data_IF_397695379190
#
_entry.id   IF_397695379190
#
_cell.length_a   1.000
_cell.length_b   1.000
_cell.length_c   1.000
_cell.angle_alpha   90.00
_cell.angle_beta   90.00
_cell.angle_gamma   90.00
#
_symmetry.space_group_name_H-M   'P 1'
#
loop_
_entity.id
_entity.type
_entity.pdbx_description
1 polymer ?
#
# COMPACT_ATOMS: atom_id res chain seq x y z
N UNK A 1 -1.22 -15.74 -38.60
CA UNK A 1 -1.48 -16.10 -40.19
C UNK A 1 -0.71 -15.71 -41.16
N UNK A 2 -0.70 -14.30 -41.46
CA UNK A 2 0.01 -13.38 -42.68
C UNK A 2 0.92 -13.06 -42.59
N UNK A 3 1.79 -12.69 -41.24
CA UNK A 3 2.79 -12.22 -40.81
C UNK A 3 4.08 -13.40 -40.33
N UNK A 4 3.36 -14.50 -39.86
CA UNK A 4 4.11 -16.07 -39.67
C UNK A 4 4.13 -16.65 -41.24
N UNK A 5 3.49 -16.32 -42.23
CA UNK A 5 3.75 -16.88 -43.34
C UNK A 5 4.96 -16.62 -44.09
N UNK A 6 4.75 -14.92 -43.77
CA UNK A 6 6.13 -14.02 -44.44
C UNK A 6 7.07 -13.94 -43.91
N UNK A 7 7.21 -14.66 -42.42
CA UNK A 7 8.38 -14.77 -41.67
C UNK A 7 9.47 -16.37 -42.17
N UNK A 8 7.94 -17.25 -42.44
CA UNK A 8 8.62 -18.79 -42.82
C UNK A 8 9.49 -18.88 -44.53
N UNK A 9 8.28 -18.19 -45.18
CA UNK A 9 8.70 -18.34 -46.34
C UNK A 9 9.46 -17.83 -47.15
N UNK A 10 10.75 -18.18 -47.93
CA UNK A 10 12.23 -17.30 -48.66
C UNK A 10 11.63 -16.45 -50.21
N UNK A 11 10.17 -16.04 -50.35
CA UNK A 11 10.58 -15.42 -51.24
C UNK A 11 10.41 -14.06 -51.08
N UNK A 12 10.60 -12.92 -52.02
CA UNK A 12 10.97 -11.58 -52.35
C UNK A 12 9.68 -11.38 -51.98
N UNK A 13 8.88 -11.40 -52.17
CA UNK A 13 7.33 -10.53 -51.42
C UNK A 13 7.44 -11.01 -50.19
N UNK A 14 7.77 -11.57 -49.57
CA UNK A 14 7.74 -12.13 -48.02
C UNK A 14 9.06 -11.00 -47.42
N UNK A 15 10.01 -11.11 -48.09
CA UNK A 15 10.95 -10.05 -47.41
C UNK A 15 10.49 -8.74 -47.23
N UNK A 16 9.68 -8.56 -48.34
CA UNK A 16 8.97 -7.07 -48.59
C UNK A 16 8.39 -7.10 -47.55
N UNK A 17 7.17 -7.94 -47.31
CA UNK A 17 6.46 -8.13 -46.08
C UNK A 17 7.32 -8.09 -44.54
N UNK A 18 8.37 -8.62 -44.18
CA UNK A 18 8.62 -8.59 -43.51
C UNK A 18 9.48 -7.46 -42.83
N UNK A 19 10.23 -7.10 -44.20
CA UNK A 19 10.91 -5.37 -43.43
C UNK A 19 9.55 -4.49 -43.54
N UNK A 20 8.31 -4.80 -43.85
CA UNK A 20 7.45 -3.40 -43.61
C UNK A 20 6.87 -3.62 -42.35
N UNK A 21 6.24 -4.88 -41.62
CA UNK A 21 5.72 -5.49 -41.02
C UNK A 21 7.24 -4.79 -39.48
N UNK A 22 8.24 -5.06 -39.69
CA UNK A 22 9.31 -4.38 -38.55
C UNK A 22 9.27 -3.00 -38.56
N UNK A 23 9.37 -2.52 -39.50
CA UNK A 23 9.19 -1.06 -39.67
C UNK A 23 7.80 -0.79 -38.69
N UNK A 24 7.01 -1.15 -38.78
CA UNK A 24 5.25 -1.17 -37.95
C UNK A 24 5.17 -1.44 -36.82
N UNK A 25 6.50 -2.11 -36.36
CA UNK A 25 6.69 -2.39 -35.41
C UNK A 25 7.52 -1.64 -34.25
N UNK A 26 8.60 -1.34 -35.39
CA UNK A 26 9.78 -0.07 -35.06
C UNK A 26 9.35 1.38 -34.40
N UNK A 27 7.97 1.75 -35.39
CA UNK A 27 7.45 2.95 -35.35
C UNK A 27 5.93 2.93 -34.13
N UNK A 28 5.92 1.58 -33.68
CA UNK A 28 4.63 1.62 -32.67
C UNK A 28 5.68 1.25 -31.30
N UNK A 29 6.57 0.69 -31.19
CA UNK A 29 7.47 0.58 -30.14
C UNK A 29 8.21 1.91 -29.85
N UNK A 30 7.99 2.63 -30.93
CA UNK A 30 9.10 4.12 -30.61
C UNK A 30 8.60 4.66 -29.41
N UNK A 31 9.11 5.43 -28.49
CA UNK A 31 8.58 6.30 -27.12
C UNK A 31 8.38 7.23 -27.83
N UNK A 32 7.46 7.71 -27.45
CA UNK A 32 6.19 8.80 -27.74
C UNK A 32 7.07 9.76 -27.75
N UNK A 33 7.26 10.30 -28.99
CA UNK A 33 8.29 11.64 -29.39
C UNK A 33 7.28 12.69 -28.94
N UNK A 34 7.55 13.27 -27.63
CA UNK A 34 6.55 14.29 -27.43
C UNK A 34 6.83 16.06 -27.92
N UNK A 35 8.11 15.98 -28.94
CA UNK A 35 8.71 17.07 -29.61
C UNK A 35 7.93 17.32 -30.40
N UNK A 36 7.85 15.91 -31.78
CA UNK A 36 6.91 15.98 -32.82
C UNK A 36 5.17 15.96 -32.55
N UNK A 37 4.77 15.47 -31.66
CA UNK A 37 3.70 15.32 -30.75
C UNK A 37 3.07 16.55 -30.60
N UNK A 38 3.97 17.82 -30.10
CA UNK A 38 3.46 18.69 -29.72
C UNK A 38 3.59 19.65 -30.31
N UNK A 39 4.33 19.88 -31.50
CA UNK A 39 4.29 20.34 -32.92
C UNK A 39 2.79 20.09 -33.73
N UNK A 40 2.05 19.46 -33.26
CA UNK A 40 1.16 19.08 -33.80
C UNK A 40 -0.36 19.68 -33.40
N UNK A 41 -0.91 20.66 -33.51
CA UNK A 41 -2.34 21.44 -32.69
C UNK A 41 -3.34 20.47 -32.61
N UNK A 42 -3.23 19.48 -33.01
CA UNK A 42 -4.54 18.53 -32.94
C UNK A 42 -4.24 17.61 -32.19
N UNK A 43 -3.04 16.98 -32.04
CA UNK A 43 -2.61 16.14 -30.82
C UNK A 43 -1.98 16.45 -29.50
N UNK A 44 -1.85 18.18 -29.66
CA UNK A 44 -1.82 18.88 -28.33
C UNK A 44 -3.51 18.89 -27.44
N UNK A 45 -4.03 19.09 -28.38
CA UNK A 45 -5.30 19.13 -28.48
C UNK A 45 -5.90 18.12 -27.53
N UNK A 46 -5.99 16.50 -28.15
CA UNK A 46 -6.26 15.44 -27.65
C UNK A 46 -5.59 14.97 -26.32
N UNK A 47 -4.58 15.18 -26.56
CA UNK A 47 -3.62 14.89 -25.19
C UNK A 47 -4.25 15.71 -23.70
N UNK A 48 -4.47 17.54 -24.52
CA UNK A 48 -5.04 18.38 -23.40
C UNK A 48 -6.20 17.99 -22.33
N UNK A 49 -7.40 17.36 -23.91
CA UNK A 49 -8.87 16.47 -23.43
C UNK A 49 -8.70 15.93 -22.40
N UNK A 50 -7.69 14.55 -22.70
CA UNK A 50 -7.45 13.36 -22.46
C UNK A 50 -6.75 13.46 -20.57
N UNK A 51 -5.90 14.66 -20.62
CA UNK A 51 -5.71 14.99 -18.88
C UNK A 51 -6.75 15.78 -18.36
N UNK A 52 -7.84 16.77 -19.11
CA UNK A 52 -8.43 17.28 -18.29
C UNK A 52 -9.58 15.63 -17.67
N UNK A 53 -9.93 14.96 -18.50
CA UNK A 53 -10.63 13.99 -18.01
C UNK A 53 -10.51 13.17 -17.08
N UNK A 54 -9.03 13.21 -17.04
CA UNK A 54 -8.43 11.62 -15.83
C UNK A 54 -7.99 13.12 -14.77
N UNK A 55 -8.15 14.14 -15.00
CA UNK A 55 -8.06 15.54 -13.52
C UNK A 55 -9.69 15.40 -13.21
N UNK A 56 -10.62 15.61 -14.09
CA UNK A 56 -12.13 15.42 -13.68
C UNK A 56 -12.56 14.27 -12.46
N UNK A 57 -12.13 13.18 -13.12
CA UNK A 57 -12.04 11.98 -12.39
C UNK A 57 -11.45 11.66 -11.27
N UNK A 58 -10.23 12.20 -11.05
CA UNK A 58 -9.46 12.29 -9.63
C UNK A 58 -10.02 12.85 -9.16
N UNK A 59 -10.49 14.17 -9.23
CA UNK A 59 -11.08 14.85 -8.46
C UNK A 59 -12.03 14.72 -7.70
N UNK A 60 -13.33 13.97 -8.40
CA UNK A 60 -14.88 13.48 -8.53
C UNK A 60 -13.96 12.18 -7.29
N UNK A 61 -13.07 11.23 -7.69
CA UNK A 61 -12.64 10.52 -6.36
C UNK A 61 -12.23 10.35 -5.27
N UNK A 62 -11.42 12.21 -5.25
CA UNK A 62 -10.96 13.04 -4.28
C UNK A 62 -12.24 13.68 -3.44
N UNK A 63 -13.02 13.86 -3.59
CA UNK A 63 -14.64 14.49 -3.81
C UNK A 63 -15.48 13.59 -2.61
N UNK A 64 -15.26 12.23 -3.12
CA UNK A 64 -16.16 11.48 -2.76
C UNK A 64 -15.40 10.95 -1.47
N UNK A 65 -13.99 10.58 -1.74
CA UNK A 65 -12.96 9.98 -0.75
C UNK A 65 -13.20 10.30 0.69
N UNK A 66 -12.76 11.88 0.59
CA UNK A 66 -11.84 13.20 1.81
C UNK A 66 -13.57 13.23 2.63
N UNK A 67 -14.90 13.49 2.82
CA UNK A 67 -15.57 12.95 3.48
C UNK A 67 -15.81 11.55 4.22
N UNK A 68 -15.53 10.85 3.24
CA UNK A 68 -15.62 9.50 4.10
C UNK A 68 -14.66 9.50 5.16
N UNK A 69 -12.85 10.11 4.56
CA UNK A 69 -12.02 9.37 5.39
C UNK A 69 -11.78 10.17 7.06
N UNK A 70 -12.92 11.79 6.69
CA UNK A 70 -12.62 12.61 7.50
C UNK A 70 -14.32 12.18 9.07
N UNK A 71 -15.45 11.53 8.46
CA UNK A 71 -16.11 10.98 9.04
C UNK A 71 -15.27 9.87 9.73
N UNK A 72 -14.80 9.06 9.24
CA UNK A 72 -13.47 7.79 10.08
C UNK A 72 -12.99 8.50 10.67
N UNK A 73 -12.42 9.63 10.30
CA UNK A 73 -11.10 10.35 11.76
C UNK A 73 -11.78 10.66 12.76
N UNK A 74 -13.25 10.96 12.73
CA UNK A 74 -14.12 11.74 13.84
C UNK A 74 -14.84 10.69 14.44
N UNK A 75 -14.98 9.34 13.91
CA UNK A 75 -15.05 8.19 14.51
C UNK A 75 -14.25 7.34 15.51
N UNK A 76 -13.00 7.77 15.29
CA UNK A 76 -12.28 7.14 16.22
C UNK A 76 -12.32 7.38 17.45
N UNK A 77 -12.38 6.14 18.18
CA UNK A 77 -11.99 6.36 19.74
C UNK A 77 -10.98 7.40 20.50
N UNK A 78 -11.60 7.87 21.14
CA UNK A 78 -10.46 9.48 21.77
C UNK A 78 -9.39 9.40 22.39
N UNK A 79 -8.73 7.96 22.21
CA UNK A 79 -7.86 7.46 22.87
C UNK A 79 -7.09 7.28 21.84
N UNK A 80 -7.16 6.29 20.29
CA UNK A 80 -6.81 6.26 19.14
C UNK A 80 -6.11 5.11 19.53
N UNK A 81 -5.84 4.26 20.69
CA UNK A 81 -4.78 3.34 20.61
C UNK A 81 -5.73 2.30 21.20
N UNK A 82 -5.44 0.97 20.76
CA UNK A 82 -5.98 -0.07 20.54
C UNK A 82 -4.89 -1.23 21.51
N UNK A 83 -5.09 -2.10 22.56
CA UNK A 83 -4.60 -3.31 22.62
C UNK A 83 -5.00 -3.89 21.73
N UNK A 84 -3.58 -5.14 21.84
CA UNK A 84 -2.65 -5.82 20.94
C UNK A 84 -3.86 -6.87 20.55
N UNK A 85 -4.69 -7.53 21.40
CA UNK A 85 -5.69 -8.71 21.47
C UNK A 85 -6.96 -7.73 20.53
N UNK A 86 -7.05 -6.55 20.67
CA UNK A 86 -8.23 -5.75 20.30
C UNK A 86 -7.95 -5.72 19.31
N UNK A 87 -7.08 -5.21 18.51
CA UNK A 87 -5.81 -4.81 17.31
C UNK A 87 -5.82 -6.04 16.22
N UNK A 88 -5.82 -7.54 16.81
CA UNK A 88 -5.64 -8.57 16.17
C UNK A 88 -7.13 -9.16 15.87
N UNK A 89 -8.25 -8.80 16.49
CA UNK A 89 -9.88 -9.20 16.39
C UNK A 89 -9.90 -7.73 14.94
N UNK A 90 -9.67 -6.74 14.95
CA UNK A 90 -10.17 -5.86 13.81
C UNK A 90 -9.36 -6.25 12.86
N UNK A 91 -8.10 -6.93 12.65
CA UNK A 91 -7.16 -6.98 11.60
C UNK A 91 -7.99 -8.38 11.44
N UNK A 92 -8.91 -9.29 11.97
CA UNK A 92 -9.36 -10.61 11.27
C UNK A 92 -8.40 -11.54 12.00
N UNK A 93 -6.98 -11.65 12.59
CA UNK A 93 -6.28 -12.54 12.76
C UNK A 93 -6.36 -12.82 14.14
N UNK A 94 -5.45 -14.34 14.04
CA UNK A 94 -5.29 -14.87 15.08
C UNK A 94 -4.00 -14.06 16.37
N UNK A 95 -4.92 -13.89 17.66
CA UNK A 95 -3.92 -12.93 18.59
C UNK A 95 -2.15 -13.87 18.25
N UNK A 96 -1.70 -15.17 18.92
CA UNK A 96 -1.10 -15.96 18.59
C UNK A 96 -0.01 -15.28 17.69
N UNK A 97 -0.65 -15.47 16.11
CA UNK A 97 -0.11 -15.39 15.14
C UNK A 97 0.42 -13.70 14.92
N UNK A 98 -0.70 -12.84 15.57
CA UNK A 98 -0.66 -11.53 15.35
C UNK A 98 0.86 -11.39 16.46
N UNK A 99 0.92 -11.67 17.22
CA UNK A 99 2.15 -11.14 18.24
C UNK A 99 3.13 -11.52 17.38
N UNK A 100 3.15 -13.29 16.72
CA UNK A 100 4.49 -13.36 16.01
C UNK A 100 4.90 -12.92 15.21
N UNK A 101 3.58 -12.35 14.42
CA UNK A 101 4.44 -11.40 13.29
C UNK A 101 4.46 -10.31 13.44
N UNK A 102 4.11 -9.62 14.70
CA UNK A 102 4.91 -8.03 15.06
C UNK A 102 6.03 -8.43 15.92
N UNK A 103 6.39 -9.88 16.46
CA UNK A 103 8.44 -10.30 17.07
C UNK A 103 8.84 -9.98 15.70
N UNK A 104 8.37 -10.72 14.18
CA UNK A 104 9.05 -11.15 13.16
C UNK A 104 9.49 -9.86 12.82
N UNK A 105 8.58 -8.92 12.62
CA UNK A 105 8.85 -7.85 11.81
C UNK A 105 9.15 -6.37 12.65
N UNK A 106 9.95 -6.84 13.26
CA UNK A 106 10.43 -5.90 14.69
C UNK A 106 9.74 -4.86 14.84
N UNK A 107 8.37 -5.10 15.12
CA UNK A 107 7.38 -3.78 15.54
C UNK A 107 7.67 -4.11 17.16
N UNK A 108 7.69 -4.95 18.25
CA UNK A 108 7.95 -5.51 19.21
C UNK A 108 8.37 -6.36 19.47
N UNK A 109 8.79 -6.28 20.50
CA UNK A 109 10.07 -7.17 21.50
C UNK A 109 9.73 -7.36 22.73
N UNK A 110 10.41 -8.92 23.30
CA UNK A 110 10.19 -8.82 24.70
C UNK A 110 11.55 -8.84 25.33
N UNK A 111 11.74 -8.38 26.66
CA UNK A 111 13.01 -8.27 27.43
C UNK A 111 13.05 -9.52 27.70
N UNK A 112 12.52 -10.51 27.77
CA UNK A 112 12.38 -12.22 28.98
C UNK A 112 11.55 -12.68 28.30
N UNK A 113 11.67 -14.06 28.34
CA UNK A 113 10.66 -15.34 27.72
C UNK A 113 9.53 -14.99 29.05
N UNK A 114 8.02 -14.70 28.39
CA UNK A 114 7.13 -14.34 28.88
C UNK A 114 6.95 -13.32 30.02
N UNK A 115 7.62 -12.15 29.30
CA UNK A 115 7.98 -10.61 29.96
C UNK A 115 6.40 -10.07 28.86
N UNK A 116 6.29 -8.90 29.55
CA UNK A 116 5.30 -7.90 28.28
C UNK A 116 5.69 -7.49 27.14
N UNK A 117 5.16 -7.88 26.16
CA UNK A 117 5.49 -7.00 24.60
C UNK A 117 5.56 -5.50 24.84
N UNK A 118 6.67 -4.85 24.35
CA UNK A 118 7.15 -3.82 24.60
C UNK A 118 7.30 -3.47 22.73
N UNK A 119 6.86 -1.91 22.52
CA UNK A 119 6.78 -1.63 21.41
C UNK A 119 8.24 -1.44 20.70
N UNK A 120 8.62 -1.75 19.32
CA UNK A 120 10.33 -0.81 19.55
C UNK A 120 10.25 0.43 19.16
N UNK A 121 11.19 1.50 19.47
CA UNK A 121 11.19 3.08 19.48
C UNK A 121 10.81 3.27 18.13
N UNK A 122 11.39 2.44 16.75
CA UNK A 122 11.26 3.21 15.54
C UNK A 122 9.66 3.41 15.19
N UNK A 123 8.50 2.28 16.00
CA UNK A 123 7.55 2.02 15.42
C UNK A 123 7.10 3.49 16.49
N UNK A 124 7.17 3.71 17.29
CA UNK A 124 6.84 4.81 18.63
C UNK A 124 7.19 6.24 17.45
N UNK A 125 8.04 6.49 17.49
CA UNK A 125 8.66 8.09 16.40
C UNK A 125 8.11 7.51 15.04
N UNK A 126 7.40 6.77 14.59
CA UNK A 126 6.66 6.63 13.38
C UNK A 126 5.11 6.89 14.04
N UNK A 127 4.93 7.09 15.20
CA UNK A 127 3.28 7.47 15.37
C UNK A 127 2.68 5.95 15.10
N UNK A 128 3.31 4.71 14.82
CA UNK A 128 2.43 3.66 14.38
C UNK A 128 1.64 2.73 15.85
N UNK A 129 2.91 2.83 17.06
CA UNK A 129 2.70 2.35 18.15
C UNK A 129 2.39 3.45 19.49
N UNK A 130 2.21 2.94 20.88
CA UNK A 130 2.44 4.08 22.09
C UNK A 130 2.87 2.58 22.72
N UNK A 131 3.20 3.11 24.12
CA UNK A 131 3.66 2.45 25.48
C UNK A 131 3.01 2.89 26.70
N UNK A 132 1.66 2.69 27.02
CA UNK A 132 1.20 2.99 27.76
C UNK A 132 1.36 2.20 29.19
N UNK A 133 1.82 2.98 30.05
CA UNK A 133 2.10 2.67 31.88
C UNK A 133 0.89 2.35 32.27
N UNK A 134 0.17 1.26 32.96
CA UNK A 134 -0.85 1.14 33.76
C UNK A 134 0.00 0.65 35.84
N UNK A 135 -0.91 1.59 36.24
CA UNK A 135 -0.12 1.32 37.41
C UNK A 135 -1.17 -0.17 37.79
N UNK A 136 -0.82 -0.97 38.29
CA UNK A 136 -1.46 -2.41 38.95
C UNK A 136 -1.35 -2.63 40.45
N UNK A 137 -2.04 -2.58 41.56
CA UNK A 137 -2.21 -2.95 42.85
C UNK A 137 -2.25 -4.22 42.72
N UNK A 138 -0.73 -5.14 43.68
CA UNK A 138 -0.98 -6.27 43.80
C UNK A 138 -1.96 -6.68 45.30
N UNK A 139 -2.17 -7.63 45.63
CA UNK A 139 -3.09 -8.08 46.73
C UNK A 139 -2.41 -7.75 47.85
N UNK A 140 -1.35 -7.55 47.65
CA UNK A 140 -0.21 -7.12 48.69
C UNK A 140 0.27 -5.38 49.28
N UNK A 141 -0.93 -4.92 48.57
CA UNK A 141 -1.03 -3.47 48.75
C UNK A 141 0.73 -2.72 47.42
N UNK A 142 1.22 -3.46 47.30
CA UNK A 142 2.11 -2.80 46.31
C UNK A 142 2.11 -2.65 44.96
N UNK A 143 2.25 -1.11 44.99
CA UNK A 143 1.68 -1.05 43.56
C UNK A 143 3.19 -1.35 42.37
N UNK A 144 2.46 -1.51 41.19
CA UNK A 144 3.89 -1.64 40.10
C UNK A 144 3.38 -0.94 39.00
N UNK A 145 4.09 -0.72 38.74
CA UNK A 145 3.96 -0.17 36.77
C UNK A 145 4.34 -1.12 35.79
N UNK A 146 3.09 -1.44 35.23
CA UNK A 146 3.45 -2.32 34.52
C UNK A 146 2.92 -1.63 32.47
N UNK A 147 3.98 -1.44 32.01
CA UNK A 147 3.84 -1.27 30.53
C UNK A 147 3.80 -2.44 29.64
N UNK A 148 2.68 -1.56 28.63
CA UNK A 148 1.57 -1.90 27.68
C UNK A 148 1.69 -1.30 26.08
N UNK A 149 1.74 -2.73 24.92
CA UNK A 149 2.13 -2.02 23.96
C UNK A 149 0.68 -1.67 23.57
N UNK A 150 0.34 -0.36 23.22
CA UNK A 150 -0.78 0.10 22.10
C UNK A 150 -0.52 0.36 20.82
N UNK A 151 -1.51 -0.32 20.31
CA UNK A 151 -1.72 -0.29 18.40
C UNK A 151 -2.41 1.30 18.50
N UNK A 152 -1.88 2.28 17.04
CA UNK A 152 -2.45 3.43 16.82
C UNK A 152 -3.02 3.26 15.56
N UNK A 153 -3.97 4.19 15.23
CA UNK A 153 -4.77 3.97 14.43
C UNK A 153 -4.34 3.84 12.84
N UNK A 154 -2.91 4.65 12.85
CA UNK A 154 -1.91 4.60 11.62
C UNK A 154 -1.10 3.42 11.63
N UNK A 155 -0.57 2.82 13.09
CA UNK A 155 -0.06 1.35 12.94
C UNK A 155 -1.22 0.05 12.28
N UNK A 156 -2.77 0.27 12.52
CA UNK A 156 -3.30 -0.65 12.49
C UNK A 156 -3.72 -0.74 10.48
N UNK A 157 -3.87 0.52 10.59
CA UNK A 157 -3.81 0.85 8.97
C UNK A 157 -2.71 0.10 8.48
N UNK A 158 -1.58 0.46 8.52
CA UNK A 158 -0.18 -0.09 8.17
C UNK A 158 -0.20 -1.19 8.11
N UNK A 159 -0.41 -1.98 9.34
CA UNK A 159 -0.55 -3.59 9.39
C UNK A 159 -1.41 -5.18 8.47
N UNK A 160 -2.70 -3.69 8.22
CA UNK A 160 -3.84 -4.47 7.40
C UNK A 160 -3.10 -4.27 5.80
N UNK A 161 -2.64 -3.57 5.54
CA UNK A 161 -1.41 -3.41 3.88
C UNK A 161 -0.57 -4.74 4.20
N UNK A 162 0.28 -5.03 5.13
CA UNK A 162 1.40 -5.82 5.05
C UNK A 162 0.61 -7.09 5.13
N UNK A 163 -0.53 -7.90 6.10
CA UNK A 163 -1.63 -8.64 5.90
C UNK A 163 -2.11 -9.05 4.66
N UNK A 164 -2.82 -7.85 3.50
CA UNK A 164 -3.21 -8.23 2.55
C UNK A 164 -2.06 -8.40 1.62
N UNK A 165 -0.79 -7.57 1.39
CA UNK A 165 0.31 -8.12 0.53
C UNK A 165 0.93 -9.57 0.94
N UNK A 166 0.28 -10.46 2.26
CA UNK A 166 0.92 -12.04 2.53
C UNK A 166 0.00 -12.81 1.78
N UNK A 167 -1.57 -12.39 1.84
CA UNK A 167 -2.46 -13.42 1.47
C UNK A 167 -2.54 -13.43 -0.32
N UNK A 168 -1.87 -12.63 -1.02
CA UNK A 168 -1.75 -12.53 -2.40
C UNK A 168 -0.25 -13.41 -2.88
N UNK A 169 0.24 -13.70 -2.10
CA UNK A 169 1.77 -14.50 -2.77
C UNK A 169 1.53 -16.10 -1.87
#
# INVERSE_FOLDING_TARGET
MAKELAMVERNEKGKQARQYFIECERKAKQPLDLVSALQNPLAIRQLLLESITQLEDLRTEVKTLKPKAEALESLKRSDGLFALYEAAKMLDVRPTDFTKHLQFHKWAYRNFPGGPLLPCQDKINRGLMDCVIHTIQKSDGTKMSVSSAKITVKGLACLREQFQKQTLH
#
